data_IF_278796248619
#
_entry.id   IF_278796248619
#
_cell.length_a   1.000
_cell.length_b   1.000
_cell.length_c   1.000
_cell.angle_alpha   90.00
_cell.angle_beta   90.00
_cell.angle_gamma   90.00
#
_symmetry.space_group_name_H-M   'P 1'
#
loop_
_entity.id
_entity.type
_entity.pdbx_description
1 polymer ?
#
# COMPACT_ATOMS: atom_id res chain seq x y z
N UNK A 1 2.99 -7.48 -47.72
CA UNK A 1 4.16 -7.03 -47.17
C UNK A 1 3.54 -5.98 -45.68
N UNK A 2 1.89 -5.87 -46.05
CA UNK A 2 1.41 -4.98 -45.05
C UNK A 2 0.34 -5.68 -43.78
N UNK A 3 0.45 -6.95 -43.77
CA UNK A 3 -0.34 -7.83 -43.30
C UNK A 3 1.00 -8.49 -42.13
N UNK A 4 1.75 -8.30 -42.03
CA UNK A 4 3.06 -8.70 -40.89
C UNK A 4 3.69 -7.72 -40.59
N UNK A 5 3.41 -6.35 -40.43
CA UNK A 5 3.81 -5.77 -39.74
C UNK A 5 2.71 -5.24 -38.52
N UNK A 6 1.47 -5.65 -38.89
CA UNK A 6 0.53 -5.50 -38.39
C UNK A 6 0.48 -6.72 -36.99
N UNK A 7 0.69 -7.52 -37.29
CA UNK A 7 1.43 -8.66 -36.03
C UNK A 7 2.26 -8.80 -35.10
N UNK A 8 3.17 -7.80 -35.70
CA UNK A 8 4.76 -7.30 -34.57
C UNK A 8 3.88 -6.20 -34.03
N UNK A 9 3.36 -4.87 -34.13
CA UNK A 9 3.22 -3.97 -33.46
C UNK A 9 2.25 -4.47 -31.99
N UNK A 10 1.62 -5.38 -31.95
CA UNK A 10 0.65 -5.74 -31.14
C UNK A 10 1.35 -6.86 -30.24
N UNK A 11 2.24 -7.17 -30.23
CA UNK A 11 3.10 -8.48 -29.76
C UNK A 11 3.96 -7.32 -29.04
N UNK A 12 4.59 -6.56 -29.26
CA UNK A 12 5.35 -5.82 -28.58
C UNK A 12 4.59 -4.53 -26.83
N UNK A 13 3.56 -4.85 -27.30
CA UNK A 13 2.50 -3.88 -26.59
C UNK A 13 2.15 -4.85 -25.06
N UNK A 14 2.58 -6.00 -25.05
CA UNK A 14 1.96 -6.89 -23.39
C UNK A 14 2.82 -7.09 -22.50
N UNK A 15 3.98 -6.42 -22.66
CA UNK A 15 4.99 -6.33 -21.90
C UNK A 15 5.31 -5.04 -20.62
N UNK A 16 4.07 -4.42 -20.66
CA UNK A 16 4.51 -3.44 -19.59
C UNK A 16 3.43 -3.26 -18.74
N UNK A 17 2.70 -4.27 -17.93
CA UNK A 17 2.04 -4.15 -17.53
C UNK A 17 2.98 -5.47 -15.84
N UNK A 18 3.78 -5.08 -15.48
CA UNK A 18 4.53 -5.03 -14.22
C UNK A 18 3.99 -4.19 -13.35
N UNK A 19 2.65 -4.12 -13.45
CA UNK A 19 2.29 -2.72 -12.73
C UNK A 19 2.04 -2.75 -11.05
N UNK A 20 3.34 -1.99 -10.44
CA UNK A 20 2.88 -1.35 -9.04
C UNK A 20 2.79 -2.82 -7.61
N UNK A 21 3.77 -3.98 -8.28
CA UNK A 21 4.12 -4.78 -7.42
C UNK A 21 5.62 -4.59 -7.31
N UNK A 22 6.00 -3.36 -8.28
CA UNK A 22 7.81 -3.24 -8.41
C UNK A 22 8.27 -2.30 -7.33
N UNK A 23 7.59 -2.40 -5.96
CA UNK A 23 8.46 -1.85 -4.84
C UNK A 23 8.63 -2.86 -3.82
N UNK A 24 8.04 -3.63 -3.74
CA UNK A 24 8.54 -5.35 -3.38
C UNK A 24 9.77 -6.23 -4.26
N UNK A 25 11.07 -6.32 -4.00
CA UNK A 25 11.95 -7.18 -4.56
C UNK A 25 12.38 -8.30 -4.02
N UNK A 26 11.41 -8.64 -3.15
CA UNK A 26 11.47 -9.90 -1.96
C UNK A 26 13.18 -9.77 -1.25
N UNK A 27 13.89 -9.06 -1.24
CA UNK A 27 15.14 -7.89 -0.41
C UNK A 27 15.15 -6.93 -0.08
N UNK A 28 16.08 -6.51 1.03
CA UNK A 28 16.07 -5.42 1.61
C UNK A 28 17.59 -4.77 1.27
N UNK A 29 17.53 -3.29 1.49
CA UNK A 29 19.13 -2.68 0.84
C UNK A 29 19.82 -3.51 1.76
N UNK A 30 20.96 -2.72 1.56
CA UNK A 30 21.73 -2.93 2.49
C UNK A 30 21.97 -2.19 3.62
N UNK A 31 21.49 -0.93 4.15
CA UNK A 31 21.65 -0.22 4.64
C UNK A 31 19.95 -0.58 5.99
N UNK A 32 19.31 -0.94 5.35
CA UNK A 32 18.01 -1.44 6.20
C UNK A 32 18.30 -2.00 7.42
N UNK A 33 18.88 -2.70 8.03
CA UNK A 33 19.24 -3.28 9.26
C UNK A 33 19.79 -1.97 10.19
N UNK A 34 20.58 -0.70 9.82
CA UNK A 34 20.58 0.44 10.60
C UNK A 34 18.94 1.22 10.64
N UNK A 35 18.55 1.35 9.42
CA UNK A 35 17.78 2.33 9.57
C UNK A 35 16.54 1.54 10.35
N UNK A 36 16.11 0.45 9.95
CA UNK A 36 14.88 -0.67 10.85
C UNK A 36 14.96 0.14 12.21
N UNK A 37 16.72 -0.29 12.26
CA UNK A 37 17.24 0.10 14.28
C UNK A 37 16.69 1.96 14.64
N UNK A 38 16.80 2.79 13.56
CA UNK A 38 16.48 4.21 13.87
C UNK A 38 15.03 4.68 13.41
N UNK A 39 13.76 3.36 13.45
CA UNK A 39 12.62 3.36 13.25
C UNK A 39 11.83 3.90 11.35
N UNK A 40 12.96 3.65 10.87
CA UNK A 40 12.51 3.53 9.14
C UNK A 40 11.12 3.31 8.63
N UNK A 41 10.42 2.01 9.25
CA UNK A 41 9.44 1.23 9.22
C UNK A 41 8.18 1.74 9.23
N UNK A 42 8.31 2.75 10.60
CA UNK A 42 7.31 3.51 11.12
C UNK A 42 7.13 4.93 10.46
N UNK A 43 8.82 5.39 10.45
CA UNK A 43 8.59 6.67 9.60
C UNK A 43 8.02 7.14 8.54
N UNK A 44 6.73 8.40 8.83
CA UNK A 44 5.71 8.51 7.69
C UNK A 44 6.40 9.36 7.14
N UNK A 45 7.19 10.19 7.37
CA UNK A 45 8.21 10.97 5.97
C UNK A 45 8.54 10.51 5.41
N UNK A 46 8.69 9.13 5.35
CA UNK A 46 8.98 8.31 4.14
C UNK A 46 7.70 7.47 3.86
N UNK A 47 8.01 8.09 2.27
CA UNK A 47 6.40 7.19 1.63
C UNK A 47 6.39 5.81 1.61
N UNK A 48 5.17 5.07 2.02
CA UNK A 48 5.16 3.32 1.89
C UNK A 48 5.87 2.85 0.54
N UNK A 49 6.17 2.97 -0.50
CA UNK A 49 6.50 3.27 -1.46
C UNK A 49 8.63 3.00 -1.34
N UNK A 50 9.14 3.92 -0.27
CA UNK A 50 10.23 4.50 0.00
C UNK A 50 10.72 3.00 0.90
N UNK A 51 9.72 3.17 1.93
CA UNK A 51 9.61 1.91 2.98
C UNK A 51 9.65 0.22 2.41
N UNK A 52 8.64 0.28 1.20
CA UNK A 52 8.69 -1.14 0.76
C UNK A 52 10.20 -0.97 0.10
N UNK A 53 10.98 -0.48 -0.93
CA UNK A 53 11.82 -0.13 -1.57
C UNK A 53 12.99 -0.67 -0.82
N UNK A 54 13.31 0.09 0.23
CA UNK A 54 14.91 -0.18 1.23
C UNK A 54 14.67 -0.97 2.02
N UNK A 55 13.44 -1.17 2.36
CA UNK A 55 13.11 -2.50 4.27
C UNK A 55 12.01 -3.01 3.97
N UNK A 56 11.66 -3.47 2.83
CA UNK A 56 10.00 -3.81 2.69
C UNK A 56 9.80 -5.51 3.33
N UNK A 57 11.01 -5.95 3.08
CA UNK A 57 10.69 -7.27 4.03
C UNK A 57 11.31 -6.93 5.61
N UNK A 58 12.50 -6.80 6.15
CA UNK A 58 12.16 -6.01 7.22
C UNK A 58 11.47 -5.65 7.99
N UNK A 59 10.65 -4.53 7.21
CA UNK A 59 9.40 -3.90 7.81
C UNK A 59 8.30 -5.05 7.72
N UNK A 60 7.95 -5.52 7.02
CA UNK A 60 7.06 -7.03 7.16
C UNK A 60 6.01 -6.36 6.10
N UNK A 61 6.19 -5.32 5.31
CA UNK A 61 5.61 -4.90 3.97
C UNK A 61 5.49 -5.49 2.93
N UNK A 62 6.30 -6.31 2.83
CA UNK A 62 7.20 -7.28 1.26
C UNK A 62 7.58 -8.53 2.16
N UNK A 63 7.19 -9.71 1.14
CA UNK A 63 7.76 -11.41 1.07
C UNK A 63 8.67 -11.42 0.42
N UNK A 64 9.17 -12.66 0.91
CA UNK A 64 10.75 -12.97 0.31
C UNK A 64 10.85 -13.39 -1.09
N UNK A 65 9.39 -13.81 -1.67
CA UNK A 65 8.69 -13.93 -2.53
C UNK A 65 8.79 -12.48 -4.02
N UNK A 66 9.09 -11.46 -3.09
CA UNK A 66 8.65 -10.13 -4.20
C UNK A 66 7.24 -9.47 -3.95
N UNK A 67 6.28 -10.81 -3.05
CA UNK A 67 5.14 -9.92 -3.18
C UNK A 67 4.18 -9.23 -2.23
N UNK A 68 3.07 -8.19 -2.23
CA UNK A 68 3.65 -7.67 -0.66
C UNK A 68 2.26 -8.05 0.48
N UNK A 69 2.51 -7.54 1.91
CA UNK A 69 1.74 -8.20 2.61
C UNK A 69 0.69 -6.88 2.85
N UNK A 70 -0.52 -7.46 3.54
CA UNK A 70 -1.51 -6.27 3.78
C UNK A 70 -0.96 -5.06 4.67
N UNK A 71 0.22 -5.08 5.37
CA UNK A 71 1.03 -3.86 5.75
C UNK A 71 1.32 -3.07 4.87
N UNK A 72 1.71 -3.49 3.82
CA UNK A 72 2.37 -2.76 2.82
C UNK A 72 1.28 -1.58 1.65
N UNK A 73 0.12 -1.96 2.27
CA UNK A 73 -0.75 -0.82 1.72
C UNK A 73 -0.81 -1.18 -0.22
N UNK A 74 -1.09 -0.09 -0.83
CA UNK A 74 -1.42 -0.39 -2.17
C UNK A 74 -2.86 -1.10 -2.71
N UNK A 75 -3.11 -0.49 -4.20
CA UNK A 75 -4.19 -1.55 -5.13
C UNK A 75 -3.82 -2.47 -4.82
N UNK A 76 -2.76 -3.05 -5.55
CA UNK A 76 -2.60 -4.91 -5.83
C UNK A 76 -2.09 -5.37 -4.56
N UNK A 77 -2.83 -5.52 -3.37
CA UNK A 77 -2.65 -6.29 -2.68
C UNK A 77 -3.77 -7.34 -2.95
N UNK A 78 -2.69 -8.96 -2.85
CA UNK A 78 -3.36 -9.93 -2.24
C UNK A 78 -5.12 -9.87 -2.04
N UNK A 79 -5.52 -10.46 -2.80
CA UNK A 79 -6.92 -10.34 -3.05
C UNK A 79 -7.63 -11.07 -0.83
N UNK A 80 -8.02 -10.15 -0.64
CA UNK A 80 -8.31 -10.80 0.95
C UNK A 80 -9.94 -9.99 0.77
N UNK A 81 -10.70 -11.47 2.01
CA UNK A 81 -11.80 -11.09 2.09
C UNK A 81 -12.71 -10.97 3.66
N UNK A 82 -13.64 -10.44 3.58
CA UNK A 82 -14.54 -10.38 5.32
C UNK A 82 -14.38 -11.19 5.48
N UNK A 83 -13.66 -11.89 6.63
CA UNK A 83 -13.56 -13.21 7.00
C UNK A 83 -14.90 -12.94 8.36
N UNK A 84 -15.31 -11.99 8.66
CA UNK A 84 -16.74 -11.56 9.38
C UNK A 84 -17.71 -11.18 8.55
N UNK A 85 -19.52 -11.42 8.82
CA UNK A 85 -20.18 -11.01 7.72
C UNK A 85 -21.35 -9.59 8.19
N UNK A 86 -20.57 -9.34 9.51
CA UNK A 86 -20.95 -8.40 10.13
C UNK A 86 -19.92 -7.01 9.23
N UNK A 87 -19.12 -7.02 8.66
CA UNK A 87 -18.06 -5.55 8.14
C UNK A 87 -18.95 -4.98 7.49
N UNK A 88 -19.80 -5.44 6.52
CA UNK A 88 -21.25 -3.67 6.32
C UNK A 88 -21.28 -3.22 7.21
N UNK A 89 -22.17 -3.59 8.29
CA UNK A 89 -23.11 -3.41 9.68
C UNK A 89 -21.97 -2.06 10.42
N UNK A 90 -20.74 -2.92 10.81
CA UNK A 90 -19.41 -2.61 11.90
C UNK A 90 -18.90 -1.35 10.97
N UNK A 91 -18.84 -1.56 9.95
CA UNK A 91 -18.67 -0.32 8.78
C UNK A 91 -19.37 0.79 8.79
N UNK A 92 -20.97 0.59 8.67
CA UNK A 92 -21.95 1.67 8.57
C UNK A 92 -22.03 1.98 10.44
N UNK A 93 -21.45 1.33 11.49
CA UNK A 93 -21.41 2.13 13.05
C UNK A 93 -21.47 3.44 12.91
N UNK A 94 -21.47 4.34 14.11
CA UNK A 94 -20.80 5.74 14.20
C UNK A 94 -20.51 5.25 15.77
N UNK A 95 -18.59 5.12 15.70
CA UNK A 95 -17.53 5.33 14.71
C UNK A 95 -17.76 4.02 14.03
N UNK A 96 -17.03 4.05 12.83
CA UNK A 96 -17.08 2.96 12.27
C UNK A 96 -16.02 2.03 13.11
N UNK A 97 -16.20 0.52 12.99
CA UNK A 97 -14.98 -0.51 13.43
C UNK A 97 -13.85 0.01 12.64
N UNK A 98 -13.73 -0.24 11.53
CA UNK A 98 -12.72 0.59 10.86
C UNK A 98 -11.65 2.02 10.85
N UNK A 99 -12.19 2.75 11.59
CA UNK A 99 -11.65 4.09 11.87
C UNK A 99 -11.71 3.99 13.50
N UNK A 100 -12.25 2.97 14.38
CA UNK A 100 -12.14 3.14 15.54
C UNK A 100 -10.41 2.84 16.49
N UNK A 101 -10.05 3.98 17.07
CA UNK A 101 -8.65 3.72 17.39
C UNK A 101 -8.45 3.03 18.58
N UNK A 102 -9.55 2.55 19.00
CA UNK A 102 -9.08 1.27 20.60
C UNK A 102 -9.23 0.11 19.44
N UNK A 103 -9.51 -0.04 18.74
CA UNK A 103 -8.91 -1.30 17.90
C UNK A 103 -7.54 -1.26 17.09
N UNK A 104 -6.77 -2.46 17.26
CA UNK A 104 -5.36 -2.17 16.08
C UNK A 104 -5.86 -2.47 14.75
N UNK A 105 -5.22 -2.06 13.76
CA UNK A 105 -5.07 -2.20 12.18
C UNK A 105 -4.95 -3.89 12.14
N UNK A 106 -4.59 -4.49 13.18
CA UNK A 106 -4.45 -5.87 12.70
C UNK A 106 -5.53 -6.45 13.02
N UNK A 107 -6.15 -6.27 14.05
CA UNK A 107 -7.78 -6.40 14.43
C UNK A 107 -8.81 -6.52 13.29
N UNK A 108 -8.54 -5.12 13.12
CA UNK A 108 -9.50 -4.59 12.59
C UNK A 108 -9.58 -5.21 10.20
N UNK A 109 -7.94 -5.54 10.03
CA UNK A 109 -7.68 -6.54 8.89
C UNK A 109 -8.08 -8.00 9.21
N UNK A 110 -7.94 -8.23 10.54
CA UNK A 110 -7.85 -10.03 10.67
C UNK A 110 -9.77 -10.40 10.16
N UNK A 111 -10.61 -9.28 10.88
CA UNK A 111 -12.50 -9.36 10.61
C UNK A 111 -12.85 -8.89 9.17
N UNK A 112 -12.39 -7.65 9.51
CA UNK A 112 -13.02 -7.10 7.80
C UNK A 112 -11.67 -6.40 7.00
N UNK A 113 -10.93 -7.48 6.61
CA UNK A 113 -9.86 -7.10 5.56
C UNK A 113 -10.47 -6.07 4.19
N UNK A 114 -11.60 -6.78 3.59
CA UNK A 114 -12.01 -6.24 2.19
C UNK A 114 -12.47 -4.74 2.27
N UNK A 115 -13.25 -4.70 3.47
CA UNK A 115 -14.09 -3.39 4.12
C UNK A 115 -12.86 -2.46 5.15
N UNK A 116 -12.27 -2.87 5.77
CA UNK A 116 -11.46 -1.56 6.43
C UNK A 116 -10.04 -1.30 5.72
N UNK A 117 -9.58 -2.05 4.81
CA UNK A 117 -8.32 -2.37 4.16
C UNK A 117 -8.82 -0.67 3.19
N UNK A 118 -9.68 -0.28 2.79
CA UNK A 118 -9.53 1.50 1.93
C UNK A 118 -9.51 2.42 3.31
N UNK A 119 -10.06 2.15 4.27
CA UNK A 119 -10.27 3.36 5.35
C UNK A 119 -8.85 3.20 5.90
N UNK A 120 -8.52 2.39 6.52
CA UNK A 120 -7.17 2.45 7.20
C UNK A 120 -5.96 2.58 6.73
N UNK A 121 -6.05 2.56 5.46
CA UNK A 121 -4.78 3.24 4.49
C UNK A 121 -4.87 4.21 3.89
N UNK A 122 -6.53 4.92 3.73
CA UNK A 122 -6.81 6.24 3.09
C UNK A 122 -6.78 7.07 4.21
N UNK A 123 -6.54 7.17 5.58
CA UNK A 123 -6.28 7.98 6.71
C UNK A 123 -4.92 8.92 6.18
N UNK A 124 -3.74 7.96 5.87
CA UNK A 124 -2.77 8.93 4.97
C UNK A 124 -2.60 9.62 4.01
N UNK A 125 -4.26 9.89 3.15
CA UNK A 125 -4.26 10.74 1.78
C UNK A 125 -4.63 12.54 2.63
N UNK A 126 -5.19 11.92 3.41
CA UNK A 126 -6.37 13.67 3.41
C UNK A 126 -5.49 14.88 4.37
N UNK A 127 -4.21 14.54 4.94
CA UNK A 127 -3.62 15.38 5.68
C UNK A 127 -2.76 16.36 5.13
N UNK A 128 -2.64 16.21 3.84
CA UNK A 128 -1.84 16.63 2.59
C UNK A 128 -2.72 18.16 1.76
N UNK A 129 -3.53 18.42 2.26
CA UNK A 129 -4.37 19.46 1.19
C UNK A 129 -4.65 20.28 1.78
N UNK A 130 -4.60 20.91 3.09
CA UNK A 130 -4.86 22.35 3.82
C UNK A 130 -3.39 23.11 4.23
N UNK A 131 -2.64 23.32 3.26
CA UNK A 131 -1.16 24.37 3.68
C UNK A 131 -0.13 24.61 2.43
N UNK A 132 -1.12 25.18 1.30
CA UNK A 132 -0.52 25.89 0.25
C UNK A 132 -1.81 26.90 0.30
N UNK A 133 -2.05 28.07 0.48
CA UNK A 133 -1.41 29.18 -0.57
C UNK A 133 -1.66 30.65 0.60
N UNK A 134 -1.08 31.27 1.05
CA UNK A 134 -0.34 32.87 -0.12
C UNK A 134 0.45 33.16 0.99
N UNK A 135 1.54 33.93 0.54
CA UNK A 135 2.64 34.97 0.40
C UNK A 135 3.05 35.08 -1.09
N UNK A 136 2.70 36.32 -1.26
CA UNK A 136 3.12 37.16 -2.42
C UNK A 136 3.68 38.66 -1.49
N UNK A 137 4.55 39.11 -0.96
CA UNK A 137 5.60 39.50 -1.98
C UNK A 137 5.61 41.38 -2.29
N UNK A 138 6.37 41.71 -1.21
CA UNK A 138 6.56 43.13 -1.02
C UNK A 138 6.22 44.09 -2.32
#
# INVERSE_FOLDING_TARGET
FSSMYSLLATVSLLAFVAGVAAQCTGNDGPSCTSWKANGFCTNTGYTMDMRKMYCGVACGFCNRDGTQTAAGGGSTLTECVDKNANCASWNAATPSFCSRTDYSTAMKLQYCCKTCRPIVFATTTTAAASAATTEAAT
#
